data_IF_269600341082
#
_entry.id   IF_269600341082
#
_cell.length_a   1.000
_cell.length_b   1.000
_cell.length_c   1.000
_cell.angle_alpha   90.00
_cell.angle_beta   90.00
_cell.angle_gamma   90.00
#
_symmetry.space_group_name_H-M   'P 1'
#
loop_
_entity.id
_entity.type
_entity.pdbx_description
1 polymer ?
#
# COMPACT_ATOMS: atom_id res chain seq x y z
N UNK A 1 -8.31 9.96 -12.71
CA UNK A 1 -7.35 9.18 -12.74
C UNK A 1 -7.89 7.94 -11.99
N UNK A 2 -7.67 6.61 -12.76
CA UNK A 2 -8.17 5.46 -12.71
C UNK A 2 -7.53 4.55 -11.68
N UNK A 3 -7.65 3.62 -10.59
CA UNK A 3 -7.10 2.85 -9.50
C UNK A 3 -6.89 1.90 -10.37
N UNK A 4 -6.08 0.86 -9.99
CA UNK A 4 -6.03 -0.71 -9.67
C UNK A 4 -7.25 -1.19 -9.64
N UNK A 5 -7.06 -0.85 -7.83
CA UNK A 5 -8.08 -1.60 -6.87
C UNK A 5 -8.16 -0.82 -5.92
N UNK A 6 -9.76 -0.33 -5.94
CA UNK A 6 -10.44 -0.15 -4.69
C UNK A 6 -11.12 -0.93 -4.01
N UNK A 7 -10.76 -0.48 -2.48
CA UNK A 7 -11.21 -1.74 -1.50
C UNK A 7 -11.81 -0.57 -0.36
N UNK A 8 -13.14 -0.61 -0.38
CA UNK A 8 -13.77 -0.26 0.82
C UNK A 8 -14.46 -0.92 1.94
N UNK A 9 -14.55 -1.58 3.34
CA UNK A 9 -14.74 -2.83 4.12
C UNK A 9 -14.87 -2.59 5.62
N UNK A 10 -15.90 -3.01 5.74
CA UNK A 10 -16.11 -2.71 7.25
C UNK A 10 -15.33 -3.81 7.98
N UNK A 11 -15.15 -5.20 7.26
CA UNK A 11 -13.79 -6.01 8.07
C UNK A 11 -12.64 -5.77 7.42
N UNK A 12 -11.89 -7.04 8.06
CA UNK A 12 -10.72 -7.00 7.29
C UNK A 12 -10.67 -7.44 5.67
N UNK A 13 -10.35 -6.91 4.83
CA UNK A 13 -9.76 -7.33 3.59
C UNK A 13 -8.16 -7.79 3.37
N UNK A 14 -8.75 -8.97 2.40
CA UNK A 14 -7.41 -9.81 1.99
C UNK A 14 -7.01 -9.76 0.29
N UNK A 15 -6.28 -8.81 0.09
CA UNK A 15 -5.49 -8.58 -1.41
C UNK A 15 -4.50 -9.22 -1.68
N UNK A 16 -4.56 -10.26 -2.33
CA UNK A 16 -3.66 -11.69 -2.50
C UNK A 16 -3.41 -11.74 -4.02
N UNK A 17 -2.36 -12.02 -4.54
CA UNK A 17 -2.05 -12.59 -5.84
C UNK A 17 -2.05 -11.63 -6.84
N UNK A 18 -2.35 -10.54 -6.87
CA UNK A 18 -2.80 -9.57 -7.62
C UNK A 18 -1.00 -8.76 -8.55
N UNK A 19 -0.99 -8.86 -9.96
CA UNK A 19 -0.63 -7.75 -10.61
C UNK A 19 -1.35 -6.42 -10.78
N UNK A 20 -0.84 -5.65 -10.33
CA UNK A 20 -1.27 -3.82 -9.88
C UNK A 20 -0.17 -3.39 -10.60
N UNK A 21 -0.37 -2.94 -11.76
CA UNK A 21 0.70 -2.19 -12.32
C UNK A 21 0.37 -1.08 -13.57
N UNK A 22 0.67 -0.31 -14.16
CA UNK A 22 0.43 0.82 -15.01
C UNK A 22 -1.06 1.35 -14.90
N UNK A 23 -1.65 2.09 -14.11
CA UNK A 23 -2.55 2.82 -13.60
C UNK A 23 -2.55 4.09 -13.59
N UNK A 24 -3.23 4.39 -14.25
CA UNK A 24 -3.00 6.52 -14.54
C UNK A 24 -3.12 6.73 -13.06
N UNK A 25 -3.61 6.26 -12.17
CA UNK A 25 -3.49 6.58 -10.61
C UNK A 25 -2.75 6.03 -9.77
N UNK A 26 -3.43 6.04 -8.66
CA UNK A 26 -2.83 4.99 -7.53
C UNK A 26 -3.07 3.17 -7.85
N UNK A 27 -2.27 2.52 -7.51
CA UNK A 27 -1.79 1.10 -7.85
C UNK A 27 -3.53 0.33 -6.89
N UNK A 28 -3.17 0.42 -5.48
CA UNK A 28 -4.32 -0.32 -4.84
C UNK A 28 -4.67 1.00 -3.53
N UNK A 29 -5.99 1.08 -3.27
CA UNK A 29 -6.76 2.11 -2.31
C UNK A 29 -7.21 0.86 -1.27
N UNK A 30 -7.07 0.80 -0.20
CA UNK A 30 -7.46 0.04 1.15
C UNK A 30 -7.73 0.67 2.03
N UNK A 31 -8.95 0.41 2.55
CA UNK A 31 -9.68 1.05 3.89
C UNK A 31 -10.61 -0.59 4.02
N UNK A 32 -9.60 -0.80 4.76
CA UNK A 32 -10.35 -1.80 5.70
C UNK A 32 -10.53 -1.75 6.87
N UNK A 33 -11.33 -2.93 7.98
CA UNK A 33 -10.56 -2.93 9.32
C UNK A 33 -8.80 -3.38 9.91
N UNK A 34 -8.61 -3.04 10.93
CA UNK A 34 -7.49 -3.79 11.33
C UNK A 34 -7.45 -5.66 11.53
N UNK A 35 -6.23 -5.77 10.89
CA UNK A 35 -6.00 -7.54 10.46
C UNK A 35 -6.11 -7.70 8.81
N UNK A 36 -6.34 -6.48 7.89
CA UNK A 36 -6.15 -6.30 6.71
C UNK A 36 -5.07 -6.65 6.10
N UNK A 37 -4.97 -7.73 5.02
CA UNK A 37 -3.79 -8.03 4.09
C UNK A 37 -3.49 -7.69 3.04
N UNK A 38 -2.44 -7.29 2.47
CA UNK A 38 -1.83 -7.17 1.20
C UNK A 38 -0.75 -8.06 1.04
N UNK A 39 -0.86 -9.40 0.47
CA UNK A 39 0.54 -10.06 0.19
C UNK A 39 0.70 -10.74 -0.62
N UNK A 40 1.88 -10.90 -1.60
CA UNK A 40 2.17 -11.73 -2.57
C UNK A 40 1.36 -11.51 -4.01
N UNK A 41 1.35 -9.88 -3.66
CA UNK A 41 0.86 -8.97 -4.42
C UNK A 41 2.26 -8.29 -5.59
N UNK A 42 2.24 -8.18 -6.95
CA UNK A 42 2.88 -6.98 -7.78
C UNK A 42 2.38 -5.76 -7.61
N UNK A 43 2.89 -4.85 -7.36
CA UNK A 43 2.25 -3.21 -7.19
C UNK A 43 3.86 -2.35 -7.77
N UNK A 44 4.03 -1.77 -8.83
CA UNK A 44 4.58 -1.10 -9.57
C UNK A 44 4.05 -0.12 -10.86
N UNK A 45 5.06 0.88 -10.85
CA UNK A 45 4.38 1.81 -12.23
C UNK A 45 3.22 2.43 -12.00
N UNK A 46 2.37 2.45 -11.07
CA UNK A 46 1.30 2.83 -11.12
C UNK A 46 1.60 4.49 -11.13
N UNK A 47 0.72 5.68 -11.73
CA UNK A 47 1.38 6.94 -11.92
C UNK A 47 0.36 8.10 -11.01
N UNK A 48 -0.09 7.38 -10.60
CA UNK A 48 -0.59 8.64 -8.87
C UNK A 48 0.31 8.36 -7.73
N UNK A 49 0.11 8.62 -6.77
CA UNK A 49 1.62 9.31 -5.85
C UNK A 49 1.64 8.05 -5.25
N UNK A 50 0.79 7.43 -5.28
CA UNK A 50 1.00 5.80 -4.14
C UNK A 50 1.22 4.14 -4.97
N UNK A 51 1.34 3.72 -4.59
CA UNK A 51 1.41 2.13 -5.14
C UNK A 51 0.34 1.61 -4.38
N UNK A 52 0.48 1.58 -2.95
CA UNK A 52 -1.11 1.44 -1.87
C UNK A 52 -1.04 2.66 -0.93
N UNK A 53 -2.28 2.88 -0.87
CA UNK A 53 -2.81 4.00 0.00
C UNK A 53 -3.79 3.54 0.98
N UNK A 54 -3.49 3.56 2.45
CA UNK A 54 -4.04 3.07 3.41
C UNK A 54 -5.38 4.02 3.55
N UNK A 55 -6.39 4.37 3.07
CA UNK A 55 -7.41 4.31 3.64
C UNK A 55 -8.37 5.17 4.91
N UNK A 56 -7.94 4.65 6.06
CA UNK A 56 -7.88 4.42 7.02
C UNK A 56 -6.94 4.63 8.43
N UNK A 57 -7.72 5.01 9.44
CA UNK A 57 -7.12 4.65 10.70
C UNK A 57 -6.54 3.14 10.95
N UNK A 58 -6.50 2.48 10.31
CA UNK A 58 -6.59 0.70 10.54
C UNK A 58 -5.22 0.38 9.85
N UNK A 59 -4.64 -0.35 10.67
CA UNK A 59 -3.07 -0.94 9.88
C UNK A 59 -3.31 -1.77 9.06
N UNK A 60 -2.46 -2.06 7.93
CA UNK A 60 -2.56 -3.23 6.79
C UNK A 60 -1.00 -3.67 6.81
N UNK A 61 -1.36 -5.01 6.94
CA UNK A 61 -0.36 -5.70 6.75
C UNK A 61 0.47 -6.33 5.18
N UNK A 62 0.99 -5.38 4.82
CA UNK A 62 1.81 -5.10 3.13
C UNK A 62 3.31 -5.82 2.71
N UNK A 63 3.41 -6.74 4.17
CA UNK A 63 4.40 -7.75 4.19
C UNK A 63 4.42 -8.78 2.67
N UNK A 64 5.19 -9.23 1.94
CA UNK A 64 5.62 -10.38 1.26
C UNK A 64 5.06 -9.87 0.12
N UNK A 65 5.28 -8.72 -0.68
CA UNK A 65 4.53 -7.76 -2.18
C UNK A 65 6.21 -7.62 -2.94
N UNK A 66 6.14 -7.25 -4.27
CA UNK A 66 7.25 -6.96 -5.13
C UNK A 66 6.63 -5.72 -4.92
N UNK A 67 7.32 -4.40 -5.00
CA UNK A 67 7.38 -3.38 -4.66
C UNK A 67 8.05 -2.84 -5.91
N UNK A 68 7.67 -1.29 -6.31
CA UNK A 68 8.60 -0.60 -7.73
C UNK A 68 10.17 -0.54 -7.10
N UNK A 69 10.65 -0.37 -8.25
CA UNK A 69 12.60 0.05 -7.61
C UNK A 69 12.80 0.90 -6.73
N UNK A 70 11.89 1.76 -6.88
CA UNK A 70 12.22 2.88 -5.70
C UNK A 70 11.37 2.87 -4.38
N UNK A 71 10.42 1.69 -4.09
CA UNK A 71 9.90 2.15 -3.14
C UNK A 71 10.73 0.76 -2.46
N UNK A 72 10.88 -0.03 -3.42
CA UNK A 72 12.00 -1.55 -2.95
C UNK A 72 13.14 -0.35 -2.46
N UNK A 73 14.09 0.38 -3.04
CA UNK A 73 15.22 0.71 -2.87
C UNK A 73 14.94 2.10 -1.38
N UNK A 74 14.09 2.65 -1.29
CA UNK A 74 13.54 2.99 0.58
C UNK A 74 13.56 1.83 1.33
N UNK A 75 13.04 1.07 1.28
CA UNK A 75 12.58 -0.47 2.13
C UNK A 75 14.21 -0.48 2.26
N UNK A 76 14.97 -1.03 1.48
CA UNK A 76 16.61 -1.50 2.16
C UNK A 76 17.27 -0.39 2.30
N UNK A 77 17.20 0.79 2.28
CA UNK A 77 18.01 1.47 2.79
C UNK A 77 17.71 2.24 4.49
N UNK A 78 18.74 1.84 5.30
CA UNK A 78 18.64 3.12 6.76
C UNK A 78 18.06 1.95 7.74
N UNK A 79 17.29 2.67 8.59
CA UNK A 79 16.48 1.69 9.85
C UNK A 79 15.26 2.26 9.45
N UNK A 80 14.52 0.69 10.08
CA UNK A 80 13.00 0.43 9.65
C UNK A 80 12.42 0.61 10.98
N UNK A 81 11.14 0.58 11.07
CA UNK A 81 9.97 1.33 10.49
C UNK A 81 10.50 3.04 10.16
N UNK A 82 9.95 3.55 8.89
CA UNK A 82 10.17 4.58 8.58
C UNK A 82 9.16 5.24 7.21
N UNK A 83 9.10 6.30 6.72
CA UNK A 83 8.00 6.70 5.61
C UNK A 83 8.62 6.02 4.40
N UNK A 84 7.91 5.59 3.74
CA UNK A 84 8.25 5.08 2.11
C UNK A 84 7.33 6.04 0.78
N UNK A 85 7.98 6.44 0.14
CA UNK A 85 7.34 7.67 -0.55
C UNK A 85 6.30 7.15 -1.67
N UNK A 86 6.05 5.49 -1.49
CA UNK A 86 5.16 4.98 -2.57
C UNK A 86 3.77 4.65 -1.53
N UNK A 87 3.99 4.74 -0.22
CA UNK A 87 2.79 3.81 0.72
C UNK A 87 2.16 5.29 1.50
N UNK A 88 0.75 5.61 1.27
CA UNK A 88 0.28 6.50 1.94
C UNK A 88 -0.39 5.94 3.45
N UNK A 89 0.83 6.49 4.39
CA UNK A 89 0.42 5.75 5.71
C UNK A 89 0.37 6.90 7.00
N UNK A 90 0.23 6.01 8.10
CA UNK A 90 0.71 7.16 9.42
C UNK A 90 1.91 7.98 9.41
N UNK A 91 2.93 7.82 8.36
CA UNK A 91 3.91 8.51 8.04
C UNK A 91 3.56 9.69 7.30
N UNK A 92 2.95 9.77 6.70
CA UNK A 92 2.53 11.37 5.42
C UNK A 92 0.93 12.03 6.28
N UNK A 93 -0.15 10.97 7.03
CA UNK A 93 -1.12 11.43 7.85
C UNK A 93 -1.50 10.68 9.18
N UNK A 94 -1.40 11.58 10.27
CA UNK A 94 -1.89 11.11 11.64
C UNK A 94 -3.00 10.38 11.48
N UNK A 95 -4.46 10.57 10.79
CA UNK A 95 -5.50 9.63 10.95
C UNK A 95 -5.28 8.59 10.41
N UNK A 96 -4.17 8.27 9.63
CA UNK A 96 -3.85 6.85 9.07
C UNK A 96 -3.53 5.70 9.72
N UNK A 97 -3.52 4.24 9.47
CA UNK A 97 -3.19 3.22 10.39
C UNK A 97 -1.85 2.76 9.43
N UNK A 98 -0.37 2.66 10.27
CA UNK A 98 0.76 2.08 9.84
C UNK A 98 0.63 0.93 8.30
N UNK A 99 1.61 1.07 7.44
CA UNK A 99 1.67 -0.20 6.58
C UNK A 99 2.71 -0.84 6.97
N UNK A 100 2.68 -1.83 7.00
CA UNK A 100 3.96 -2.97 7.34
C UNK A 100 4.56 -3.59 5.73
N UNK A 101 5.56 -3.56 5.95
CA UNK A 101 6.23 -3.50 4.36
C UNK A 101 6.98 -4.58 4.30
#
# INVERSE_FOLDING_TARGET
>A
AGRGIFCRATAAADIFYNDIRNNSGEGLYLAGANGSKVHFNNLHGNGGAYDLHNGNGSSVDARSNYWSDAAGAEMQAGVNPKNITRLFDIYDDNDQGTVYY
#
